data_IF_827307304622
#
_entry.id   IF_827307304622
#
_cell.length_a   1.000
_cell.length_b   1.000
_cell.length_c   1.000
_cell.angle_alpha   90.00
_cell.angle_beta   90.00
_cell.angle_gamma   90.00
#
_symmetry.space_group_name_H-M   'P 1'
#
loop_
_entity.id
_entity.type
_entity.pdbx_description
1 polymer ?
#
# COMPACT_ATOMS: atom_id res chain seq x y z
N UNK A 1 3.80 -10.53 -7.14
CA UNK A 1 3.53 -10.19 -5.69
C UNK A 1 4.59 -10.92 -5.19
N UNK A 2 4.98 -12.51 -5.32
CA UNK A 2 6.32 -13.04 -4.70
C UNK A 2 7.92 -12.23 -4.90
N UNK A 3 7.91 -11.99 -6.27
CA UNK A 3 9.16 -11.10 -6.83
C UNK A 3 9.29 -10.15 -6.21
N UNK A 4 8.53 -9.10 -5.90
CA UNK A 4 8.14 -7.78 -5.82
C UNK A 4 8.71 -7.84 -4.02
N UNK A 5 8.12 -8.73 -3.43
CA UNK A 5 8.19 -8.52 -2.04
C UNK A 5 9.53 -9.06 -1.53
N UNK A 6 10.51 -10.21 -2.43
CA UNK A 6 11.44 -10.34 -2.30
C UNK A 6 12.83 -9.83 -2.70
N UNK A 7 12.31 -8.54 -4.09
CA UNK A 7 13.13 -7.53 -4.42
C UNK A 7 13.61 -6.46 -3.22
N UNK A 8 11.81 -5.76 -2.03
CA UNK A 8 11.50 -5.55 -1.53
C UNK A 8 12.27 -6.03 0.02
N UNK A 9 11.93 -7.03 0.48
CA UNK A 9 13.41 -7.88 1.61
C UNK A 9 14.43 -7.69 1.27
N UNK A 10 15.24 -7.56 -0.13
CA UNK A 10 17.20 -7.48 -0.09
C UNK A 10 17.14 -5.90 -0.42
N UNK A 11 16.19 -5.29 -0.41
CA UNK A 11 16.90 -4.04 -0.55
C UNK A 11 16.21 -2.97 0.88
N UNK A 12 15.61 -3.98 1.52
CA UNK A 12 15.13 -2.80 2.77
C UNK A 12 16.28 -2.71 3.87
N UNK A 13 16.65 -1.39 3.83
CA UNK A 13 18.07 -1.18 5.00
C UNK A 13 18.07 -1.92 6.35
N UNK A 14 16.72 -1.81 7.12
CA UNK A 14 16.85 -2.59 8.21
C UNK A 14 16.48 -3.76 8.66
N UNK A 15 17.10 -4.75 9.86
CA UNK A 15 16.62 -6.05 9.85
C UNK A 15 15.39 -5.74 10.22
N UNK A 16 14.99 -5.25 10.67
CA UNK A 16 13.51 -5.02 11.10
C UNK A 16 12.44 -5.09 10.26
N UNK A 17 12.41 -4.29 9.20
CA UNK A 17 11.51 -4.29 8.10
C UNK A 17 11.79 -5.62 7.23
N UNK A 18 13.07 -6.22 7.29
CA UNK A 18 13.68 -7.24 6.24
C UNK A 18 12.57 -8.65 7.22
N UNK A 19 12.80 -8.36 8.37
CA UNK A 19 11.88 -9.69 9.29
C UNK A 19 10.63 -9.38 8.47
N UNK A 20 9.89 -8.24 8.76
CA UNK A 20 8.20 -8.40 8.38
C UNK A 20 7.96 -8.66 6.79
N UNK A 21 8.83 -8.32 6.44
CA UNK A 21 8.93 -8.57 4.81
C UNK A 21 8.80 -10.22 4.72
N UNK A 22 10.19 -11.02 5.41
CA UNK A 22 9.74 -12.20 5.12
C UNK A 22 8.32 -13.15 5.61
N UNK A 23 8.22 -12.52 6.84
CA UNK A 23 6.70 -12.66 7.24
C UNK A 23 5.45 -12.78 6.32
N UNK A 24 5.66 -11.45 5.57
CA UNK A 24 4.17 -11.48 4.49
C UNK A 24 5.06 -12.61 3.14
N UNK A 25 5.85 -12.84 2.63
CA UNK A 25 6.39 -13.88 2.06
C UNK A 25 6.00 -15.22 2.43
N UNK A 26 6.16 -15.45 3.84
CA UNK A 26 5.39 -16.55 4.30
C UNK A 26 3.84 -16.79 4.30
N UNK A 27 3.32 -15.67 4.83
CA UNK A 27 2.04 -15.75 4.91
C UNK A 27 1.04 -16.00 3.16
N UNK A 28 2.17 -15.35 2.28
CA UNK A 28 1.44 -15.09 0.83
C UNK A 28 1.47 -16.91 0.34
N UNK A 29 2.31 -17.09 0.45
CA UNK A 29 3.00 -18.96 0.30
C UNK A 29 1.86 -19.71 1.13
N UNK A 30 1.99 -19.88 2.43
CA UNK A 30 0.45 -20.63 3.14
C UNK A 30 -0.90 -19.91 2.41
N UNK A 31 -1.04 -18.70 2.10
CA UNK A 31 -2.42 -18.74 1.51
C UNK A 31 -2.63 -19.21 0.07
N UNK A 32 -1.63 -18.99 -0.71
CA UNK A 32 -1.31 -19.68 -2.15
C UNK A 32 -0.87 -20.59 -2.43
N UNK A 33 -0.47 -21.65 -1.61
CA UNK A 33 -0.48 -22.78 -1.53
C UNK A 33 1.02 -23.41 -2.76
N UNK A 34 1.76 -23.02 -2.29
CA UNK A 34 3.33 -23.74 -3.38
C UNK A 34 3.41 -25.00 -2.60
N UNK A 35 3.00 -26.15 -3.58
CA UNK A 35 3.35 -27.78 -2.97
C UNK A 35 3.07 -28.59 -1.95
N UNK A 36 2.17 -29.22 -2.24
CA UNK A 36 1.56 -30.86 -1.56
C UNK A 36 -0.21 -30.32 -0.76
N UNK A 37 -0.63 -30.63 -1.01
CA UNK A 37 -1.70 -31.56 -0.04
C UNK A 37 -2.68 -30.53 0.62
N UNK A 38 -3.43 -30.27 0.36
CA UNK A 38 -4.67 -30.66 1.55
C UNK A 38 -5.05 -29.64 2.80
N UNK A 39 -5.23 -28.52 2.19
CA UNK A 39 -6.02 -27.01 2.74
C UNK A 39 -5.64 -25.98 2.75
N UNK A 40 -6.21 -25.13 1.38
CA UNK A 40 -5.92 -23.99 1.74
C UNK A 40 -6.60 -23.17 3.02
N UNK A 41 -5.99 -22.91 3.51
CA UNK A 41 -5.72 -22.17 4.79
C UNK A 41 -6.08 -20.51 4.39
N UNK A 42 -7.03 -20.06 3.91
CA UNK A 42 -7.38 -18.44 4.27
C UNK A 42 -7.27 -17.64 5.25
N UNK A 43 -6.22 -16.48 4.99
CA UNK A 43 -5.61 -16.54 6.62
C UNK A 43 -6.76 -14.85 6.22
N UNK A 44 -7.42 -14.51 7.20
CA UNK A 44 -7.75 -13.08 7.59
C UNK A 44 -7.27 -12.15 7.67
N UNK A 45 -7.08 -10.89 6.96
CA UNK A 45 -6.18 -9.76 7.15
C UNK A 45 -5.65 -9.17 8.55
N UNK A 46 -6.65 -9.59 9.09
CA UNK A 46 -7.00 -9.35 10.68
C UNK A 46 -6.02 -9.95 11.69
N UNK A 47 -5.97 -11.26 10.94
CA UNK A 47 -4.78 -12.08 11.52
C UNK A 47 -3.21 -12.28 11.31
N UNK A 48 -2.94 -12.01 9.70
CA UNK A 48 -2.16 -11.20 9.20
C UNK A 48 -1.52 -9.96 10.19
N UNK A 49 -2.31 -9.28 9.86
CA UNK A 49 -1.75 -7.57 10.98
C UNK A 49 -1.35 -8.04 11.96
N UNK A 50 -2.53 -8.85 12.70
CA UNK A 50 -1.70 -8.92 14.53
C UNK A 50 -0.32 -9.62 14.37
N UNK A 51 -0.23 -10.88 13.27
CA UNK A 51 1.21 -11.33 13.68
C UNK A 51 2.50 -10.02 12.94
N UNK A 52 2.09 -9.49 12.21
CA UNK A 52 2.96 -8.43 12.13
C UNK A 52 3.53 -7.50 13.18
N UNK A 53 2.52 -7.61 14.12
CA UNK A 53 2.98 -6.24 15.11
C UNK A 53 1.08 -5.99 16.36
N UNK A 54 1.33 -4.86 16.37
CA UNK A 54 0.33 -4.38 17.08
C UNK A 54 -1.23 -4.26 15.89
N UNK A 55 -2.11 -4.06 16.73
CA UNK A 55 -3.20 -3.79 15.75
C UNK A 55 -3.60 -2.15 15.55
N UNK A 56 -2.82 -1.63 15.97
CA UNK A 56 -3.13 0.32 16.00
C UNK A 56 -1.62 0.37 15.94
N UNK A 57 -1.39 0.37 14.00
CA UNK A 57 -0.04 0.35 13.25
C UNK A 57 0.04 1.46 12.49
N UNK A 58 0.36 2.72 13.70
CA UNK A 58 1.27 4.00 14.05
C UNK A 58 3.14 4.03 13.26
N UNK A 59 3.93 3.00 13.64
CA UNK A 59 5.06 2.44 13.51
C UNK A 59 5.13 2.00 11.28
N UNK A 60 6.01 2.65 10.61
CA UNK A 60 6.71 2.32 9.45
C UNK A 60 6.93 1.03 9.81
N UNK A 61 7.37 -0.01 10.92
CA UNK A 61 7.56 -1.52 10.58
C UNK A 61 6.09 -2.27 11.00
N UNK A 62 4.83 -1.31 11.33
CA UNK A 62 3.79 -2.58 11.29
C UNK A 62 3.11 -1.42 9.82
N UNK A 63 3.10 -0.53 9.17
CA UNK A 63 1.95 -0.17 8.83
C UNK A 63 1.92 -0.34 7.25
N UNK A 64 3.43 -0.23 6.89
CA UNK A 64 3.93 -0.51 5.50
C UNK A 64 3.82 -2.20 5.10
N UNK A 65 4.22 -3.01 6.18
CA UNK A 65 4.05 -4.52 6.09
C UNK A 65 2.29 -4.65 5.76
N UNK A 66 1.35 -4.17 6.42
CA UNK A 66 0.01 -4.35 6.43
C UNK A 66 -0.31 -3.52 5.19
N UNK A 67 -0.34 -2.40 4.73
CA UNK A 67 -0.46 -2.56 3.59
C UNK A 67 -0.01 -3.13 2.41
N UNK A 68 1.27 -3.63 2.40
CA UNK A 68 1.93 -4.51 1.23
C UNK A 68 1.37 -6.05 1.18
N UNK A 69 0.56 -6.30 2.38
CA UNK A 69 0.11 -7.53 2.24
C UNK A 69 -1.46 -7.43 1.74
N UNK A 70 -2.50 -6.22 2.15
CA UNK A 70 -3.75 -5.76 1.16
C UNK A 70 -3.83 -5.87 -0.31
N UNK A 71 -2.36 -4.95 -0.85
CA UNK A 71 -2.31 -4.73 -1.89
C UNK A 71 -1.66 -6.11 -2.75
N UNK A 72 -0.77 -7.21 -1.98
CA UNK A 72 -0.11 -8.39 -2.91
C UNK A 72 -1.69 -9.48 -2.70
N UNK A 73 -2.45 -9.15 -1.88
CA UNK A 73 -3.75 -10.18 -2.28
C UNK A 73 -5.30 -9.45 -2.92
N UNK A 74 -4.72 -8.25 -3.21
CA UNK A 74 -6.02 -8.03 -3.74
C UNK A 74 -5.59 -6.67 -5.05
N UNK A 75 -4.31 -6.38 -5.26
CA UNK A 75 -3.95 -5.51 -6.12
C UNK A 75 -4.96 -5.17 -7.36
N UNK A 76 -5.80 -6.40 -8.21
CA UNK A 76 -6.28 -6.50 -9.09
C UNK A 76 -7.30 -6.10 -8.71
N UNK A 77 -7.93 -6.05 -7.72
CA UNK A 77 -8.98 -5.62 -7.65
C UNK A 77 -9.01 -3.85 -6.64
N UNK A 78 -9.11 -2.77 -7.15
CA UNK A 78 -8.44 -1.75 -6.67
C UNK A 78 -9.34 -0.70 -5.85
N UNK A 79 -10.49 -1.10 -6.06
CA UNK A 79 -11.68 -0.47 -5.19
C UNK A 79 -11.70 -1.80 -3.78
N UNK A 80 -11.81 -2.48 -3.99
CA UNK A 80 -11.66 -3.26 -2.92
C UNK A 80 -10.40 -3.50 -2.05
N UNK A 81 -9.26 -3.61 -3.03
CA UNK A 81 -7.75 -3.22 -2.06
C UNK A 81 -7.96 -1.89 -1.57
N UNK A 82 -8.45 -0.61 -1.60
CA UNK A 82 -8.47 0.10 -0.77
C UNK A 82 -9.49 -0.06 0.86
N UNK A 83 -10.65 -0.53 -0.32
CA UNK A 83 -11.79 -0.95 0.60
C UNK A 83 -11.26 -1.53 2.56
N UNK A 84 -10.38 -2.64 1.93
CA UNK A 84 -9.56 -3.89 2.91
C UNK A 84 -8.51 -2.67 3.99
N UNK A 85 -7.96 -1.61 3.09
CA UNK A 85 -7.08 -1.18 3.74
C UNK A 85 -7.69 0.14 4.80
N UNK A 86 -8.74 0.50 4.69
CA UNK A 86 -9.74 1.46 5.46
C UNK A 86 -10.29 0.35 6.92
N UNK A 87 -10.65 -0.74 6.28
CA UNK A 87 -11.21 -1.24 7.24
C UNK A 87 -10.51 -2.50 8.23
N UNK A 88 -8.91 -2.19 8.23
CA UNK A 88 -8.13 -2.52 8.65
C UNK A 88 -7.73 -2.25 10.56
N UNK A 89 -8.60 -1.04 10.82
CA UNK A 89 -8.45 -0.46 11.99
C UNK A 89 -6.92 0.02 12.78
N UNK A 90 -6.97 0.40 13.08
CA UNK A 90 -5.51 1.07 13.46
C UNK A 90 -5.24 2.77 12.84
N UNK A 91 -4.21 3.00 12.22
CA UNK A 91 -3.94 4.36 11.44
C UNK A 91 -4.49 3.92 10.09
N UNK A 92 -5.63 3.86 9.51
CA UNK A 92 -6.15 3.29 8.70
C UNK A 92 -5.72 5.03 7.85
N UNK A 93 -6.27 5.95 7.64
CA UNK A 93 -5.67 6.96 7.23
C UNK A 93 -4.59 6.54 6.21
N UNK A 94 -3.50 6.45 7.06
CA UNK A 94 -1.68 5.73 6.76
C UNK A 94 -1.53 5.10 6.01
N UNK A 95 -2.26 3.81 6.18
CA UNK A 95 -2.39 2.57 5.53
C UNK A 95 -2.93 2.53 4.03
N UNK A 96 -3.95 3.34 4.05
CA UNK A 96 -5.04 3.37 3.17
C UNK A 96 -3.88 4.60 2.15
N UNK A 97 -3.80 5.68 2.54
CA UNK A 97 -2.67 6.37 1.59
C UNK A 97 -2.10 5.91 0.97
N UNK A 98 -0.73 4.57 1.68
CA UNK A 98 0.01 4.14 0.94
C UNK A 98 -0.20 2.65 -0.09
N UNK A 99 -1.44 2.37 0.05
CA UNK A 99 -2.66 1.46 -0.78
C UNK A 99 -2.90 2.36 -1.95
N UNK A 100 -3.47 3.66 -1.58
CA UNK A 100 -3.94 4.64 -2.59
C UNK A 100 -2.66 4.70 -3.46
N UNK A 101 -1.90 5.32 -3.28
CA UNK A 101 -0.86 5.31 -3.71
C UNK A 101 -0.13 4.50 -4.47
N UNK A 102 0.03 3.23 -4.50
CA UNK A 102 0.22 2.24 -5.47
C UNK A 102 -0.82 1.95 -6.00
N UNK A 103 -1.49 1.62 -6.05
CA UNK A 103 -3.10 1.21 -6.60
C UNK A 103 -3.16 1.92 -7.46
N UNK A 104 -3.07 3.59 -7.45
CA UNK A 104 -3.37 4.68 -8.48
C UNK A 104 -2.28 4.20 -9.48
N UNK A 105 -1.53 4.34 -8.90
CA UNK A 105 0.09 4.04 -9.76
C UNK A 105 0.08 2.85 -10.93
N UNK A 106 -0.77 1.66 -10.35
CA UNK A 106 -0.74 0.37 -10.79
C UNK A 106 -1.97 0.27 -12.43
N UNK A 107 -3.07 1.08 -11.74
CA UNK A 107 -4.34 1.33 -12.10
C UNK A 107 -5.02 2.38 -13.26
N UNK A 108 -3.82 3.43 -12.93
CA UNK A 108 -4.58 5.07 -13.38
C UNK A 108 -5.11 5.70 -12.05
N UNK A 109 -5.98 6.59 -12.79
CA UNK A 109 -6.94 7.40 -12.00
C UNK A 109 -8.73 6.77 -12.37
N UNK A 110 -8.48 5.92 -13.09
CA UNK A 110 -10.01 5.70 -13.93
C UNK A 110 -11.16 4.31 -12.98
N UNK A 111 -10.09 3.63 -12.05
CA UNK A 111 -10.79 2.97 -10.96
C UNK A 111 -11.27 3.79 -10.11
N UNK A 112 -10.94 5.24 -9.69
CA UNK A 112 -11.81 5.78 -8.81
C UNK A 112 -13.10 6.18 -8.61
N UNK A 113 -14.17 5.51 -8.26
CA UNK A 113 -15.33 5.77 -8.29
C UNK A 113 -15.87 7.51 -8.16
N UNK A 114 -16.49 8.11 -9.07
CA UNK A 114 -16.75 9.54 -8.96
C UNK A 114 -17.74 9.45 -7.74
N UNK A 115 -18.42 8.45 -6.98
CA UNK A 115 -18.66 8.57 -5.48
C UNK A 115 -17.97 9.28 -4.38
N UNK A 116 -16.45 8.23 -4.55
CA UNK A 116 -15.52 8.92 -3.69
C UNK A 116 -14.83 10.49 -4.24
N UNK A 117 -14.42 10.04 -5.63
CA UNK A 117 -14.29 11.67 -6.03
C UNK A 117 -14.19 12.68 -5.97
N UNK A 118 -15.70 12.94 -5.58
CA UNK A 118 -16.75 13.96 -5.05
C UNK A 118 -16.37 14.48 -3.62
N UNK A 119 -16.32 13.36 -3.40
CA UNK A 119 -16.27 13.65 -1.43
C UNK A 119 -14.77 13.89 -0.93
N UNK A 120 -13.62 14.14 -2.17
CA UNK A 120 -12.59 14.74 -2.48
C UNK A 120 -12.51 16.04 -1.57
N UNK A 121 -11.83 16.30 -0.25
CA UNK A 121 -11.94 17.70 0.22
C UNK A 121 -11.57 18.86 -0.90
N UNK A 122 -12.38 19.82 -1.48
CA UNK A 122 -12.23 20.74 -2.80
C UNK A 122 -10.80 21.72 -2.17
N UNK A 123 -10.36 22.50 -2.80
CA UNK A 123 -9.43 23.38 -2.84
C UNK A 123 -10.31 24.74 -1.91
N UNK A 124 -9.86 25.18 -0.90
CA UNK A 124 -10.32 26.39 0.39
C UNK A 124 -8.94 27.14 0.40
N UNK A 125 -9.93 28.52 1.03
CA UNK A 125 -8.88 28.92 2.03
C UNK A 125 -8.29 28.59 2.93
N UNK A 126 -9.29 27.85 4.02
CA UNK A 126 -9.07 26.95 5.12
C UNK A 126 -7.45 26.35 4.87
N UNK A 127 -7.38 25.25 3.67
CA UNK A 127 -6.56 24.46 3.42
C UNK A 127 -5.84 25.09 2.73
N UNK A 128 -5.59 26.16 2.57
CA UNK A 128 -4.38 27.00 1.86
C UNK A 128 -4.26 26.70 0.04
N UNK A 129 -5.60 26.40 -0.25
CA UNK A 129 -5.75 25.70 -1.66
C UNK A 129 -4.82 24.52 -1.91
N UNK A 130 -4.86 23.33 -0.57
CA UNK A 130 -4.17 22.01 -0.80
C UNK A 130 -5.09 20.98 -0.74
N UNK A 131 -5.88 21.30 -1.99
CA UNK A 131 -7.26 19.32 -2.00
C UNK A 131 -7.16 19.17 -3.03
N UNK A 132 -8.03 18.78 -3.61
CA UNK A 132 -7.90 17.75 -4.94
C UNK A 132 -7.45 18.38 -5.83
N UNK A 133 -7.84 19.35 -6.11
CA UNK A 133 -7.24 19.98 -7.71
C UNK A 133 -5.88 20.89 -7.47
N UNK A 134 -5.33 20.81 -6.63
CA UNK A 134 -3.97 20.91 -5.96
C UNK A 134 -3.00 19.63 -5.77
N UNK A 135 -4.03 18.43 -5.67
CA UNK A 135 -3.05 17.03 -5.77
C UNK A 135 -3.09 16.80 -7.02
N UNK A 136 -3.87 17.15 -8.06
CA UNK A 136 -3.88 17.04 -9.60
C UNK A 136 -2.97 17.61 -9.93
N UNK A 137 -3.09 18.93 -10.02
CA UNK A 137 -2.08 19.79 -10.15
C UNK A 137 -0.56 19.46 -10.16
N UNK A 138 0.02 19.06 -9.02
CA UNK A 138 0.96 18.28 -8.30
C UNK A 138 1.20 17.30 -9.00
N UNK A 139 0.22 16.53 -9.69
CA UNK A 139 0.93 15.14 -9.92
C UNK A 139 1.07 15.57 -11.29
N UNK A 140 0.35 16.33 -12.50
CA UNK A 140 0.96 16.24 -13.20
C UNK A 140 1.97 17.20 -13.73
N UNK A 141 2.17 17.84 -12.64
CA UNK A 141 3.78 18.66 -12.65
C UNK A 141 4.88 17.64 -12.52
N UNK A 142 4.46 16.73 -11.46
CA UNK A 142 5.83 15.84 -11.04
C UNK A 142 5.93 14.88 -12.43
N UNK A 143 4.52 14.52 -12.84
CA UNK A 143 4.58 13.33 -14.01
C UNK A 143 5.88 13.95 -15.19
N UNK A 144 5.63 15.47 -15.39
CA UNK A 144 6.06 16.29 -16.24
C UNK A 144 8.04 16.32 -16.17
N UNK A 145 8.03 15.81 -14.80
CA UNK A 145 9.66 15.95 -14.34
C UNK A 145 10.37 14.91 -14.88
N UNK A 146 10.19 13.76 -15.14
CA UNK A 146 11.08 13.15 -16.21
C UNK A 146 12.19 12.33 -15.12
N UNK A 147 11.62 11.83 -14.22
CA UNK A 147 12.37 11.14 -13.33
C UNK A 147 12.78 9.23 -13.43
N UNK A 148 13.32 9.70 -14.89
CA UNK A 148 14.30 8.83 -15.39
C UNK A 148 15.45 8.49 -15.09
N UNK A 149 16.29 9.38 -14.31
CA UNK A 149 17.61 9.49 -13.76
C UNK A 149 17.56 9.51 -12.08
N UNK A 150 18.42 8.28 -11.35
CA UNK A 150 18.14 8.01 -10.14
C UNK A 150 19.05 9.23 -9.48
N UNK A 151 18.63 10.29 -8.83
CA UNK A 151 19.42 11.33 -8.25
C UNK A 151 20.22 10.41 -7.67
N UNK A 152 22.07 11.23 -7.85
CA UNK A 152 22.72 10.21 -7.39
C UNK A 152 23.26 10.98 -5.78
N UNK A 153 23.37 10.24 -5.41
CA UNK A 153 23.67 10.97 -3.59
C UNK A 153 25.16 11.91 -3.41
N UNK A 154 25.53 12.09 -4.60
CA UNK A 154 26.83 13.21 -4.55
C UNK A 154 26.46 14.53 -4.76
N UNK A 155 25.43 14.87 -5.33
CA UNK A 155 25.37 16.19 -4.89
C UNK A 155 24.22 16.81 -3.52
#
# INVERSE_FOLDING_TARGET
PLEFLTVLQSTARTEGMQKQIQKLILFYNEQNGLHNASSKKHRADVDVVRALGNTFQIKAIEAVPCALWIICVSYREPEECLIRGVNMGGDTDTVAAMIGDIIGALHGREWIPTRWYDHIEPNSEENMGRGRDYAIDLAKKLAAMDLNSVLDDNE
#
